data_IF_536536552504
#
_entry.id   IF_536536552504
#
_cell.length_a   1.000
_cell.length_b   1.000
_cell.length_c   1.000
_cell.angle_alpha   90.00
_cell.angle_beta   90.00
_cell.angle_gamma   90.00
#
_symmetry.space_group_name_H-M   'P 1'
#
loop_
_entity.id
_entity.type
_entity.pdbx_description
1 polymer ?
#
# COMPACT_ATOMS: atom_id res chain seq x y z
N UNK A 1 -16.04 13.92 -18.59
CA UNK A 1 -14.83 13.29 -17.83
C UNK A 1 -14.84 11.81 -18.33
N UNK A 2 -13.93 11.38 -18.37
CA UNK A 2 -13.70 10.05 -18.59
C UNK A 2 -12.88 9.08 -17.22
N UNK A 3 -13.37 7.90 -16.77
CA UNK A 3 -13.36 7.54 -15.67
C UNK A 3 -11.86 6.93 -15.21
N UNK A 4 -11.86 6.64 -16.56
CA UNK A 4 -10.39 6.14 -16.82
C UNK A 4 -8.87 6.72 -16.30
N UNK A 5 -9.12 8.06 -16.30
CA UNK A 5 -8.15 9.37 -15.89
C UNK A 5 -8.47 9.18 -14.50
N UNK A 6 -9.43 8.74 -13.62
CA UNK A 6 -8.98 8.70 -11.95
C UNK A 6 -8.65 8.02 -10.93
N UNK A 7 -8.34 6.41 -12.23
CA UNK A 7 -6.90 5.66 -11.68
C UNK A 7 -5.86 6.22 -12.50
N UNK A 8 -4.93 6.78 -11.76
CA UNK A 8 -3.30 6.70 -11.87
C UNK A 8 -3.03 5.75 -11.98
N UNK A 9 -3.45 5.19 -12.92
CA UNK A 9 -2.67 3.81 -13.50
C UNK A 9 -3.19 3.66 -14.95
N UNK A 10 -1.77 3.75 -15.62
CA UNK A 10 -1.36 3.75 -16.91
C UNK A 10 -1.94 2.40 -17.60
N UNK A 11 -2.87 2.72 -18.44
CA UNK A 11 -3.31 1.23 -19.46
C UNK A 11 -4.50 0.50 -18.59
N UNK A 12 -4.95 1.09 -17.87
CA UNK A 12 -6.21 0.20 -17.30
C UNK A 12 -7.28 0.57 -18.25
N UNK A 13 -7.65 -0.07 -18.22
CA UNK A 13 -9.46 -0.18 -19.14
C UNK A 13 -10.65 -0.93 -17.95
N UNK A 14 -11.13 -0.04 -17.88
CA UNK A 14 -12.69 -0.17 -17.15
C UNK A 14 -13.43 -0.81 -18.14
N UNK A 15 -14.30 -1.66 -17.46
CA UNK A 15 -15.60 -2.68 -18.22
C UNK A 15 -16.59 -2.74 -17.55
N UNK A 16 -16.30 -2.15 -16.11
CA UNK A 16 -18.06 -2.22 -15.86
C UNK A 16 -18.02 -1.48 -14.39
N UNK A 17 -18.75 -0.66 -14.18
CA UNK A 17 -19.06 -0.10 -12.73
C UNK A 17 -20.64 -0.66 -11.90
N UNK A 18 -20.31 -1.55 -10.85
CA UNK A 18 -21.70 -1.58 -10.52
C UNK A 18 -21.74 -0.94 -8.88
N UNK A 19 -23.21 -0.40 -8.48
CA UNK A 19 -22.92 0.06 -7.20
C UNK A 19 -23.81 -0.74 -6.15
N UNK A 20 -23.36 -0.78 -5.54
CA UNK A 20 -24.44 -2.31 -4.33
C UNK A 20 -23.66 -1.21 -3.32
N UNK A 21 -24.76 -0.56 -2.80
CA UNK A 21 -23.99 -0.02 -0.99
C UNK A 21 -24.03 -0.86 -0.15
N UNK A 22 -22.99 -1.06 0.48
CA UNK A 22 -22.11 0.04 0.92
C UNK A 22 -20.84 0.35 0.09
N UNK A 23 -20.54 -0.66 -0.93
CA UNK A 23 -19.54 -0.52 -2.14
C UNK A 23 -19.76 -0.44 -3.45
N UNK A 24 -19.16 0.01 -3.88
CA UNK A 24 -19.04 0.28 -5.31
C UNK A 24 -17.99 -0.54 -6.18
N UNK A 25 -18.14 -1.89 -7.24
CA UNK A 25 -17.23 -2.43 -7.34
C UNK A 25 -17.01 -1.92 -8.60
N UNK A 26 -15.77 -1.83 -9.56
CA UNK A 26 -15.01 -1.52 -10.30
C UNK A 26 -14.26 -2.27 -11.44
N UNK A 27 -15.10 -2.96 -12.14
CA UNK A 27 -13.91 -3.91 -13.45
C UNK A 27 -13.39 -3.33 -13.57
N UNK A 28 -12.16 -3.90 -13.90
CA UNK A 28 -10.31 -3.34 -14.83
C UNK A 28 -10.33 -4.41 -15.23
N UNK A 29 -9.02 -3.87 -16.23
CA UNK A 29 -8.30 -4.92 -16.53
C UNK A 29 -7.19 -3.93 -17.55
N UNK A 30 -5.58 -4.72 -17.96
CA UNK A 30 -4.85 -3.91 -18.57
C UNK A 30 -5.55 -3.42 -20.27
N UNK A 31 -5.06 -2.86 -21.14
CA UNK A 31 -5.79 -2.63 -22.25
C UNK A 31 -4.84 -2.92 -23.36
N UNK A 32 -3.54 -3.58 -22.90
CA UNK A 32 -2.41 -4.19 -23.87
C UNK A 32 -3.14 -5.51 -24.59
N UNK A 33 -2.90 -5.79 -25.69
CA UNK A 33 -2.98 -6.95 -25.80
C UNK A 33 -1.97 -8.42 -25.73
N UNK A 34 -0.94 -8.07 -25.41
CA UNK A 34 0.31 -8.71 -25.04
C UNK A 34 0.97 -8.41 -24.34
N UNK A 35 1.79 -9.39 -23.11
CA UNK A 35 2.82 -9.06 -21.88
C UNK A 35 4.02 -9.23 -22.22
N UNK A 36 5.22 -8.69 -21.59
CA UNK A 36 6.27 -9.11 -21.61
C UNK A 36 6.41 -10.30 -20.68
N UNK A 37 7.14 -11.39 -21.07
CA UNK A 37 8.06 -12.43 -20.05
C UNK A 37 8.84 -11.56 -19.09
N UNK A 38 8.69 -11.73 -17.85
CA UNK A 38 9.66 -11.44 -16.70
C UNK A 38 11.11 -12.19 -17.06
N UNK A 39 10.71 -13.25 -17.70
CA UNK A 39 12.56 -13.78 -17.56
C UNK A 39 13.27 -13.33 -19.23
N UNK A 40 12.86 -13.74 -20.35
CA UNK A 40 13.34 -13.85 -21.41
C UNK A 40 12.97 -12.62 -22.49
N UNK A 41 12.41 -11.73 -21.68
CA UNK A 41 11.53 -10.02 -21.81
C UNK A 41 10.91 -10.18 -23.43
N UNK A 42 10.40 -11.23 -23.90
CA UNK A 42 9.67 -11.61 -25.19
C UNK A 42 8.54 -11.64 -24.57
N UNK A 43 7.91 -10.28 -25.97
CA UNK A 43 6.27 -10.69 -26.33
C UNK A 43 5.45 -11.54 -26.38
N UNK A 44 4.61 -11.83 -25.69
CA UNK A 44 3.18 -12.99 -25.79
C UNK A 44 2.00 -12.48 -25.44
N UNK A 45 1.34 -12.58 -26.56
CA UNK A 45 -0.14 -12.84 -27.11
C UNK A 45 -1.20 -13.62 -26.60
N UNK A 46 -0.20 -14.73 -26.25
CA UNK A 46 -1.02 -16.15 -26.33
C UNK A 46 -1.46 -16.26 -24.82
N UNK A 47 -2.97 -15.82 -24.32
CA UNK A 47 -3.17 -16.32 -23.10
C UNK A 47 -3.24 -17.61 -22.71
N UNK A 48 -2.92 -17.87 -21.33
CA UNK A 48 -3.43 -18.97 -21.14
C UNK A 48 -4.67 -19.21 -20.22
N UNK A 49 -4.83 -18.46 -19.06
CA UNK A 49 -5.59 -18.27 -18.39
C UNK A 49 -5.78 -16.65 -17.52
N UNK A 50 -7.28 -16.66 -17.00
CA UNK A 50 -7.42 -14.85 -16.45
C UNK A 50 -8.02 -15.53 -15.03
N UNK A 51 -6.97 -14.60 -14.38
CA UNK A 51 -8.14 -14.50 -12.31
C UNK A 51 -8.28 -12.96 -12.26
N UNK A 52 -9.33 -12.99 -11.15
CA UNK A 52 -9.68 -11.77 -10.39
C UNK A 52 -8.73 -12.03 -9.49
N UNK A 53 -8.62 -10.66 -9.32
CA UNK A 53 -7.86 -9.76 -7.63
C UNK A 53 -9.11 -8.37 -7.10
N UNK A 54 -8.94 -8.72 -6.12
CA UNK A 54 -9.92 -7.45 -4.98
C UNK A 54 -8.83 -6.69 -4.92
N UNK A 55 -9.73 -5.26 -5.40
CA UNK A 55 -7.74 -4.31 -5.16
C UNK A 55 -8.89 -3.04 -4.22
N UNK A 56 -8.19 -2.82 -2.87
CA UNK A 56 -9.15 -1.79 -2.07
C UNK A 56 -8.74 -0.50 -2.45
N UNK A 57 -9.65 0.43 -2.79
CA UNK A 57 -9.52 1.89 -3.71
C UNK A 57 -10.06 2.77 -2.67
N UNK A 58 -9.71 4.40 -2.76
CA UNK A 58 -10.09 5.51 -1.98
C UNK A 58 -11.73 5.43 -2.16
N UNK A 59 -12.31 5.95 -1.36
CA UNK A 59 -14.06 5.98 -1.16
C UNK A 59 -14.65 7.10 -2.36
N UNK A 60 -15.11 6.56 -2.81
CA UNK A 60 -16.09 7.63 -3.62
C UNK A 60 -17.53 7.48 -3.49
N UNK A 61 -18.13 8.67 -2.75
CA UNK A 61 -19.63 8.80 -2.41
C UNK A 61 -19.22 8.26 -1.26
N UNK A 62 -18.51 8.61 -0.15
CA UNK A 62 -18.32 7.97 0.77
C UNK A 62 -18.80 6.28 0.67
N UNK A 63 -18.64 5.67 -0.16
CA UNK A 63 -18.79 4.07 -0.19
C UNK A 63 -17.52 3.50 -0.34
N UNK A 64 -17.11 2.53 -0.01
CA UNK A 64 -15.95 1.46 -0.17
C UNK A 64 -15.58 1.17 -1.56
N UNK A 65 -14.72 1.44 -2.14
CA UNK A 65 -14.60 1.26 -3.42
C UNK A 65 -13.53 0.15 -4.18
N UNK A 66 -14.14 -1.04 -4.03
CA UNK A 66 -12.70 -1.96 -4.63
C UNK A 66 -13.28 -2.15 -6.26
N UNK A 67 -11.50 -2.15 -6.79
CA UNK A 67 -11.72 -2.92 -7.77
C UNK A 67 -11.40 -4.21 -8.17
N UNK A 68 -12.11 -4.57 -8.70
CA UNK A 68 -12.40 -6.10 -9.29
C UNK A 68 -11.48 -5.97 -10.49
N UNK A 69 -9.80 -6.35 -10.25
CA UNK A 69 -9.19 -6.62 -11.17
C UNK A 69 -9.06 -7.83 -12.13
N UNK A 70 -9.08 -7.98 -13.36
CA UNK A 70 -8.56 -9.40 -14.20
C UNK A 70 -7.69 -9.10 -14.84
N UNK A 71 -7.12 -9.75 -14.12
CA UNK A 71 -5.24 -10.51 -14.51
C UNK A 71 -5.15 -11.68 -15.62
N UNK A 72 -4.45 -11.74 -16.47
CA UNK A 72 -3.72 -12.55 -17.57
C UNK A 72 -2.94 -12.97 -17.43
N UNK A 73 -2.64 -14.52 -17.29
CA UNK A 73 -1.56 -15.53 -17.32
C UNK A 73 -1.67 -15.78 -19.02
N UNK A 74 -0.31 -15.27 -19.57
CA UNK A 74 0.08 -15.86 -20.78
C UNK A 74 1.67 -17.11 -21.00
N UNK A 75 1.41 -17.74 -22.30
CA UNK A 75 2.28 -18.80 -22.29
C UNK A 75 3.69 -18.27 -22.60
N UNK A 76 4.63 -18.81 -22.54
CA UNK A 76 6.10 -18.38 -22.78
C UNK A 76 5.85 -18.92 -24.57
N UNK A 77 6.49 -18.71 -25.37
CA UNK A 77 6.72 -19.17 -26.88
C UNK A 77 8.03 -19.09 -27.32
N UNK A 78 9.01 -18.67 -25.84
CA UNK A 78 10.29 -19.15 -26.79
C UNK A 78 10.56 -20.11 -25.87
N UNK A 79 11.14 -21.13 -26.91
CA UNK A 79 11.97 -22.72 -26.48
C UNK A 79 12.98 -22.32 -25.68
N UNK A 80 13.51 -21.37 -25.50
CA UNK A 80 15.00 -21.33 -24.88
C UNK A 80 14.56 -20.69 -23.11
N UNK A 81 13.48 -20.39 -22.70
CA UNK A 81 12.94 -19.54 -21.88
C UNK A 81 12.57 -21.05 -21.11
N UNK A 82 12.98 -20.99 -19.80
CA UNK A 82 12.63 -21.70 -18.92
C UNK A 82 11.20 -21.42 -18.11
N UNK A 83 10.60 -20.24 -18.62
CA UNK A 83 9.21 -20.04 -17.71
C UNK A 83 8.03 -20.44 -19.01
N UNK A 84 7.33 -21.04 -18.61
CA UNK A 84 6.74 -21.68 -19.80
C UNK A 84 5.46 -20.51 -19.77
N UNK A 85 4.52 -20.33 -17.91
CA UNK A 85 3.47 -19.34 -18.14
C UNK A 85 4.06 -18.00 -17.31
N UNK A 86 3.42 -16.86 -17.28
CA UNK A 86 3.96 -15.79 -16.94
C UNK A 86 2.74 -15.01 -16.35
N UNK A 87 2.10 -13.99 -15.46
CA UNK A 87 1.42 -13.46 -15.04
C UNK A 87 1.48 -12.04 -15.66
N UNK A 88 0.63 -11.00 -15.97
CA UNK A 88 0.57 -9.94 -16.62
C UNK A 88 1.31 -8.90 -15.35
N UNK A 89 2.11 -7.74 -16.15
CA UNK A 89 2.74 -7.08 -14.94
C UNK A 89 2.41 -6.14 -15.49
N UNK A 90 1.86 -4.58 -14.09
CA UNK A 90 2.11 -3.85 -14.43
C UNK A 90 2.64 -2.95 -13.11
N UNK A 91 3.54 -1.78 -13.80
CA UNK A 91 4.03 -1.03 -12.40
C UNK A 91 3.61 -0.80 -11.38
N UNK A 92 2.34 0.02 -11.48
CA UNK A 92 1.37 0.51 -10.37
C UNK A 92 0.23 -0.38 -9.59
N UNK A 93 0.71 -1.66 -10.17
CA UNK A 93 -0.17 -2.39 -9.38
C UNK A 93 0.84 -3.65 -9.31
N UNK A 94 1.33 -4.05 -8.06
CA UNK A 94 2.15 -4.79 -7.50
C UNK A 94 1.57 -5.64 -7.13
N UNK A 95 2.45 -7.14 -7.72
CA UNK A 95 1.94 -8.66 -7.36
C UNK A 95 1.38 -8.82 -6.27
N UNK A 96 0.13 -9.02 -5.88
CA UNK A 96 -0.52 -9.31 -4.79
C UNK A 96 -0.80 -8.59 -3.53
N UNK A 97 -0.55 -6.97 -4.15
CA UNK A 97 -1.13 -6.13 -3.38
C UNK A 97 -2.64 -6.10 -3.47
N UNK A 98 -3.10 -5.88 -2.18
CA UNK A 98 -4.97 -5.92 -2.20
C UNK A 98 -5.37 -4.48 -1.96
N UNK A 99 -4.80 -3.13 -1.92
CA UNK A 99 -4.61 -2.17 -1.90
C UNK A 99 -3.99 -1.32 -2.82
N UNK A 100 -4.35 -0.24 -3.51
CA UNK A 100 -3.85 0.88 -4.26
C UNK A 100 -2.71 1.33 -3.83
N UNK A 101 -1.56 2.30 -4.60
CA UNK A 101 -0.46 2.91 -4.23
C UNK A 101 -0.75 3.81 -3.22
N UNK A 102 -1.92 4.42 -4.05
CA UNK A 102 -2.38 6.03 -3.03
C UNK A 102 -3.46 5.41 -1.72
N UNK A 103 -4.18 4.96 -1.63
CA UNK A 103 -4.77 4.18 -0.41
C UNK A 103 -3.25 3.62 0.59
N UNK A 104 -2.21 3.27 0.18
CA UNK A 104 -1.45 2.65 0.97
C UNK A 104 -0.71 4.28 1.17
N UNK A 105 -0.61 4.77 0.69
CA UNK A 105 0.08 6.05 0.99
C UNK A 105 -0.69 6.94 2.31
N UNK A 106 -2.00 7.36 2.02
CA UNK A 106 -2.88 7.90 3.07
C UNK A 106 -3.44 7.21 4.62
N UNK A 107 -3.05 6.07 4.15
CA UNK A 107 -2.68 5.33 5.57
C UNK A 107 -1.71 4.91 6.30
N UNK A 108 -0.71 4.93 5.33
CA UNK A 108 0.77 5.57 6.08
C UNK A 108 0.73 7.17 6.53
N UNK A 109 0.50 8.02 6.23
CA UNK A 109 0.75 9.21 6.42
C UNK A 109 -0.51 9.04 7.91
N UNK A 110 -1.41 9.10 8.37
CA UNK A 110 -2.24 8.61 8.90
C UNK A 110 -1.66 7.68 10.64
N UNK A 111 -1.13 6.69 9.68
CA UNK A 111 -0.55 5.28 10.79
C UNK A 111 1.09 6.72 11.62
N UNK A 112 1.62 7.07 11.17
CA UNK A 112 2.26 7.75 11.48
C UNK A 112 1.75 9.40 12.15
N UNK A 113 0.64 10.11 12.02
CA UNK A 113 0.25 11.53 12.43
C UNK A 113 -0.66 10.75 13.57
N UNK A 114 -0.90 9.91 13.84
CA UNK A 114 -2.10 9.11 15.13
C UNK A 114 -1.64 8.09 15.64
N UNK A 115 -1.76 7.61 16.95
CA UNK A 115 -2.21 6.88 17.43
C UNK A 115 -3.24 5.70 16.70
N UNK A 116 -2.25 4.15 16.58
CA UNK A 116 -2.83 3.00 16.13
C UNK A 116 -5.18 3.20 16.58
N UNK A 117 -4.79 3.33 17.70
CA UNK A 117 -6.56 3.22 17.58
C UNK A 117 -7.40 4.09 16.92
N UNK A 118 -7.03 5.42 16.98
CA UNK A 118 -7.73 6.65 16.54
C UNK A 118 -7.85 6.86 15.01
N UNK A 119 -6.40 6.10 14.69
CA UNK A 119 -6.55 5.81 12.59
C UNK A 119 -7.03 4.48 12.43
N UNK A 120 -7.13 3.61 13.18
CA UNK A 120 -8.51 2.96 12.91
C UNK A 120 -9.47 3.36 12.86
N UNK A 121 -10.14 3.56 13.39
CA UNK A 121 -10.97 4.69 13.98
C UNK A 121 -11.57 5.35 12.56
N UNK A 122 -10.71 6.35 12.35
CA UNK A 122 -10.79 7.60 11.46
C UNK A 122 -10.60 6.52 9.72
N UNK A 123 -9.85 5.44 9.84
CA UNK A 123 -9.94 4.64 8.68
C UNK A 123 -11.27 3.50 8.33
N UNK A 124 -12.22 3.78 9.27
CA UNK A 124 -13.57 3.05 9.05
C UNK A 124 -14.49 3.92 8.80
N UNK A 125 -14.33 5.62 9.21
CA UNK A 125 -14.92 6.58 9.37
C UNK A 125 -15.01 6.89 7.51
N UNK A 126 -13.71 6.69 7.29
CA UNK A 126 -13.04 6.76 5.66
C UNK A 126 -13.70 5.97 4.67
N UNK A 127 -14.25 4.84 5.01
CA UNK A 127 -14.19 3.55 4.38
C UNK A 127 -13.37 2.86 3.56
N UNK A 128 -12.06 3.17 4.68
CA UNK A 128 -11.09 1.90 4.30
C UNK A 128 -10.43 1.34 5.40
N UNK A 129 -11.49 0.13 5.45
CA UNK A 129 -11.29 -0.64 6.54
C UNK A 129 -9.95 -1.65 6.42
N UNK A 130 -9.33 -1.04 7.73
CA UNK A 130 -7.80 -1.95 7.76
C UNK A 130 -7.92 -2.54 9.14
N UNK A 131 -7.65 -3.26 9.16
CA UNK A 131 -6.64 -4.09 11.35
C UNK A 131 -6.02 -2.29 11.83
N UNK A 132 -5.98 -2.75 13.07
CA UNK A 132 -4.80 -2.05 14.15
C UNK A 132 -3.41 -2.48 13.55
N UNK A 133 -3.41 -3.88 13.59
CA UNK A 133 -2.19 -4.49 12.95
C UNK A 133 -1.65 -4.00 11.81
N UNK A 134 -2.54 -3.37 11.06
CA UNK A 134 -2.37 -3.38 9.58
C UNK A 134 -1.66 -1.41 9.16
N UNK A 135 -2.12 -0.64 10.81
CA UNK A 135 -1.74 0.44 10.70
C UNK A 135 -0.08 0.26 11.47
N UNK A 136 0.01 -0.27 12.46
CA UNK A 136 0.94 -0.53 13.05
C UNK A 136 2.24 -0.97 12.52
N UNK A 137 1.95 -2.33 11.34
CA UNK A 137 2.91 -2.77 9.99
C UNK A 137 3.18 -1.63 9.39
N UNK A 138 2.19 -0.47 9.23
CA UNK A 138 2.52 0.95 8.32
C UNK A 138 3.45 1.79 8.25
N UNK A 139 3.31 2.24 9.54
CA UNK A 139 3.85 2.45 10.57
C UNK A 139 5.56 2.52 10.49
N UNK A 140 5.58 0.74 11.25
CA UNK A 140 6.72 0.71 11.36
C UNK A 140 7.71 0.23 9.23
N UNK A 141 6.90 0.25 8.41
CA UNK A 141 7.63 0.47 7.13
C UNK A 141 7.95 1.69 6.51
N UNK A 142 7.49 2.82 7.30
CA UNK A 142 7.72 4.19 6.49
C UNK A 142 9.15 4.12 7.29
N UNK A 143 10.32 5.16 6.40
CA UNK A 143 11.62 5.81 6.53
C UNK A 143 11.64 6.58 7.82
N UNK A 144 12.54 6.07 8.42
CA UNK A 144 12.93 6.71 10.09
C UNK A 144 13.23 8.18 9.03
N UNK A 145 13.16 9.89 9.50
CA UNK A 145 13.65 10.82 9.03
C UNK A 145 15.32 10.68 9.04
N UNK A 146 15.74 10.98 8.47
CA UNK A 146 17.48 11.30 8.21
C UNK A 146 17.76 12.52 9.63
N UNK A 147 18.55 11.64 10.04
CA UNK A 147 19.65 12.18 11.79
C UNK A 147 20.16 13.41 10.99
N UNK A 148 20.22 14.80 10.83
CA UNK A 148 20.92 15.69 10.77
C UNK A 148 22.08 16.15 11.83
N UNK A 149 23.10 16.53 11.79
CA UNK A 149 23.69 17.21 12.51
C UNK A 149 23.23 18.39 13.30
N UNK A 150 22.89 17.51 14.44
CA UNK A 150 22.16 18.13 15.75
C UNK A 150 23.00 19.05 16.47
N UNK A 151 22.56 20.56 16.53
CA UNK A 151 23.41 21.15 17.32
C UNK A 151 22.93 21.54 18.79
N UNK A 152 21.16 21.55 18.88
CA UNK A 152 20.77 21.21 20.44
C UNK A 152 19.97 20.57 20.38
N UNK A 153 20.66 19.49 21.03
CA UNK A 153 19.76 18.31 21.36
C UNK A 153 18.95 18.02 22.98
N UNK A 154 17.53 18.04 23.18
CA UNK A 154 16.88 18.15 23.85
C UNK A 154 17.05 16.19 24.35
N UNK A 155 17.29 15.64 25.58
CA UNK A 155 16.90 14.62 26.10
C UNK A 155 15.97 14.56 27.36
N UNK A 156 14.80 13.50 27.08
CA UNK A 156 13.81 13.24 28.16
C UNK A 156 13.83 11.76 28.17
N UNK A 157 13.40 11.36 29.33
CA UNK A 157 13.26 10.24 29.61
C UNK A 157 11.56 9.83 29.87
N UNK A 158 10.87 8.76 29.14
CA UNK A 158 9.71 8.16 29.80
C UNK A 158 9.54 6.96 30.09
N UNK A 159 9.01 6.81 31.20
CA UNK A 159 8.21 5.09 31.86
C UNK A 159 7.50 4.54 31.05
N UNK A 160 7.80 3.41 30.36
CA UNK A 160 6.54 2.51 30.46
C UNK A 160 6.08 2.04 31.36
N UNK A 161 6.30 1.58 31.81
CA UNK A 161 6.22 0.54 33.63
C UNK A 161 7.05 1.59 34.56
N UNK A 162 6.70 2.32 35.72
CA UNK A 162 7.57 3.00 36.31
C UNK A 162 7.97 1.70 37.38
N UNK A 163 9.36 2.28 37.12
CA UNK A 163 10.32 1.12 37.95
C UNK A 163 10.93 -0.35 37.51
N UNK A 164 10.59 -0.11 35.81
CA UNK A 164 10.72 -1.30 35.06
C UNK A 164 11.72 -1.36 33.86
N UNK A 165 10.50 -0.28 32.60
CA UNK A 165 10.87 -0.32 31.39
C UNK A 165 11.31 1.44 31.13
N UNK A 166 11.99 1.77 30.70
CA UNK A 166 12.28 3.26 30.97
C UNK A 166 12.43 3.76 29.11
N UNK A 167 12.13 4.24 27.96
CA UNK A 167 12.69 4.42 27.17
C UNK A 167 13.44 6.34 26.84
N UNK A 168 14.07 6.72 26.02
CA UNK A 168 14.49 7.81 26.02
C UNK A 168 14.01 8.64 24.48
N UNK A 169 13.54 9.78 24.79
CA UNK A 169 13.67 10.64 23.66
C UNK A 169 14.52 11.74 22.99
N UNK A 170 14.84 11.44 22.10
CA UNK A 170 15.66 12.66 21.35
C UNK A 170 14.98 13.26 20.70
N UNK A 171 15.01 15.10 21.07
CA UNK A 171 14.16 16.31 20.61
C UNK A 171 15.30 16.83 19.98
N UNK A 172 15.28 17.36 18.23
CA UNK A 172 16.08 18.48 17.88
C UNK A 172 15.15 19.46 18.83
N UNK A 173 15.92 20.38 19.44
CA UNK A 173 15.29 21.87 19.84
C UNK A 173 15.20 23.01 19.09
N UNK A 174 15.89 22.73 18.37
CA UNK A 174 15.70 23.72 16.71
C UNK A 174 14.52 24.21 15.81
N UNK A 175 13.76 22.39 15.54
CA UNK A 175 12.63 22.14 15.07
C UNK A 175 11.45 21.68 16.17
N UNK A 176 11.62 21.53 17.31
CA UNK A 176 11.07 21.00 17.49
C UNK A 176 9.98 19.32 18.07
N UNK A 177 11.21 18.73 16.81
CA UNK A 177 10.56 17.52 16.09
C UNK A 177 11.70 15.84 17.00
N UNK A 178 10.52 14.99 17.14
CA UNK A 178 10.91 14.05 17.64
C UNK A 178 12.63 13.05 17.01
N UNK A 179 13.51 12.89 16.95
CA UNK A 179 14.36 12.20 16.06
C UNK A 179 14.30 10.52 16.12
N UNK A 180 14.75 10.08 17.83
CA UNK A 180 14.86 8.76 18.28
C UNK A 180 13.88 8.79 18.95
N UNK A 181 13.50 7.64 18.80
CA UNK A 181 13.18 6.80 20.54
C UNK A 181 13.93 6.14 21.14
N UNK A 182 15.20 6.00 21.97
CA UNK A 182 15.79 4.91 22.40
C UNK A 182 14.58 3.62 23.15
N UNK A 183 14.59 2.81 22.36
CA UNK A 183 13.36 1.29 23.35
C UNK A 183 14.33 0.58 23.39
N UNK A 184 14.80 -0.02 25.00
CA UNK A 184 15.48 -0.99 25.54
C UNK A 184 14.89 -1.99 24.85
N UNK A 185 15.50 -3.18 24.55
CA UNK A 185 14.78 -4.20 23.66
C UNK A 185 13.70 -4.70 24.62
N UNK A 186 12.53 -4.96 23.97
CA UNK A 186 10.97 -5.03 23.80
C UNK A 186 9.98 -4.43 24.00
N UNK A 187 9.27 -4.54 22.45
CA UNK A 187 8.14 -5.32 22.53
C UNK A 187 8.28 -5.50 20.63
N UNK A 188 8.10 -7.05 20.41
CA UNK A 188 7.81 -7.42 19.19
C UNK A 188 5.81 -7.34 19.28
N UNK A 189 5.62 -6.57 18.96
CA UNK A 189 4.13 -6.39 18.65
C UNK A 189 3.91 -7.51 17.67
#
# INVERSE_FOLDING_TARGET
>A
MNIKHLFDIPKIKVSKIEFEPPAIHIYASLSGSRAKCPECKKYSSSVHDRYQRRITDLPVFQYHSVIIFTVRKFKCRSDSCPRKVFTEQNDNILPYARRTERVTRLLSDIAIDMPTGSGHLLSEKLQIKVSRSTLTRLAHQQALPDINTLKIVGVDDWAFRKGVNYGTILVDMETSKPMICYLPEIVRI
#
